data_IF_787314754426
#
_entry.id   IF_787314754426
#
_cell.length_a   1.000
_cell.length_b   1.000
_cell.length_c   1.000
_cell.angle_alpha   90.00
_cell.angle_beta   90.00
_cell.angle_gamma   90.00
#
_symmetry.space_group_name_H-M   'P 1'
#
loop_
_entity.id
_entity.type
_entity.pdbx_description
1 polymer ?
#
# COMPACT_ATOMS: atom_id res chain seq x y z
N UNK A 1 -4.98 25.51 -9.78
CA UNK A 1 -5.54 25.11 -8.41
C UNK A 1 -4.37 25.59 -7.22
N UNK A 2 -4.71 25.56 -5.92
CA UNK A 2 -4.37 26.03 -5.30
C UNK A 2 -3.59 25.57 -4.10
N UNK A 3 -2.43 24.54 -3.66
CA UNK A 3 -2.38 23.96 -2.81
C UNK A 3 -2.14 24.90 -1.48
N UNK A 4 -2.93 24.44 -0.12
CA UNK A 4 -2.48 24.70 0.86
C UNK A 4 -2.38 23.82 2.19
N UNK A 5 -0.79 23.74 2.84
CA UNK A 5 -0.36 23.15 3.70
C UNK A 5 -0.92 23.76 5.10
N UNK A 6 -1.22 22.65 5.80
CA UNK A 6 -1.01 23.37 7.67
C UNK A 6 -0.21 22.74 8.53
N UNK A 7 0.77 23.40 8.89
CA UNK A 7 1.53 22.53 9.56
C UNK A 7 1.57 22.37 10.81
N UNK A 8 2.71 21.89 11.61
CA UNK A 8 2.39 21.33 12.59
C UNK A 8 1.26 21.01 13.30
N UNK A 9 0.38 19.86 12.60
CA UNK A 9 -0.90 19.75 12.47
C UNK A 9 -1.07 18.13 12.45
N UNK A 10 -2.12 17.52 13.25
CA UNK A 10 -3.05 16.10 12.93
C UNK A 10 -4.10 16.24 12.91
N UNK A 11 -4.72 15.53 11.96
CA UNK A 11 -6.39 14.88 12.01
C UNK A 11 -6.59 14.37 13.00
N UNK A 12 -7.10 14.98 13.76
CA UNK A 12 -7.86 14.24 15.28
C UNK A 12 -9.21 13.83 14.74
N UNK A 13 -10.36 13.91 14.41
CA UNK A 13 -11.31 13.72 14.16
C UNK A 13 -11.93 13.59 12.71
N UNK A 14 -12.93 12.65 12.10
CA UNK A 14 -13.35 13.10 10.57
C UNK A 14 -14.74 13.35 10.92
N UNK A 15 -15.30 14.20 10.35
CA UNK A 15 -16.83 14.60 10.38
C UNK A 15 -17.54 14.04 8.65
N UNK A 16 -19.30 13.53 9.28
CA UNK A 16 -19.14 13.26 8.48
C UNK A 16 -21.04 13.08 8.72
N UNK A 17 -21.95 13.00 8.00
CA UNK A 17 -23.22 12.93 7.85
C UNK A 17 -23.20 11.56 7.79
N UNK A 18 -24.32 11.04 7.54
CA UNK A 18 -24.96 9.62 8.03
C UNK A 18 -25.94 8.59 6.60
N UNK A 19 -26.23 10.03 6.03
CA UNK A 19 -27.52 10.20 5.43
C UNK A 19 -27.74 11.38 4.05
N UNK A 20 -26.88 11.13 2.52
CA UNK A 20 -26.32 9.93 2.36
C UNK A 20 -24.72 10.27 2.94
N UNK A 21 -24.24 8.78 3.28
CA UNK A 21 -23.02 8.79 4.16
C UNK A 21 -21.91 9.27 2.94
N UNK A 22 -21.42 10.79 3.85
CA UNK A 22 -20.28 11.24 3.10
C UNK A 22 -19.03 12.21 4.11
N UNK A 23 -18.15 12.54 3.99
CA UNK A 23 -17.50 13.23 4.85
C UNK A 23 -17.27 14.91 4.29
N UNK A 24 -17.65 15.75 5.40
CA UNK A 24 -18.36 16.46 5.02
C UNK A 24 -17.49 17.88 6.28
N UNK A 25 -16.17 17.39 6.99
CA UNK A 25 -14.89 18.45 7.49
C UNK A 25 -13.88 17.10 8.26
N UNK A 26 -13.27 17.95 8.77
CA UNK A 26 -12.19 17.45 10.11
C UNK A 26 -11.97 17.80 11.01
N UNK A 27 -11.80 17.47 12.32
CA UNK A 27 -11.04 18.02 13.38
C UNK A 27 -9.49 18.54 13.29
N UNK A 28 -9.08 19.76 12.97
CA UNK A 28 -7.47 19.00 12.93
C UNK A 28 -6.97 19.91 14.09
N UNK A 29 -5.70 19.15 14.97
CA UNK A 29 -5.07 19.70 16.49
C UNK A 29 -4.11 20.00 15.71
N UNK A 30 -3.66 21.59 16.00
CA UNK A 30 -2.53 21.57 16.04
C UNK A 30 -1.31 21.44 16.99
N UNK A 31 -0.32 20.75 16.96
CA UNK A 31 0.49 19.94 18.21
C UNK A 31 1.50 21.13 18.76
N UNK A 32 1.56 21.70 18.54
CA UNK A 32 2.42 22.86 19.07
C UNK A 32 1.25 24.43 19.87
N UNK A 33 0.15 24.16 19.36
CA UNK A 33 -0.59 25.32 20.22
C UNK A 33 -1.74 24.48 21.08
N UNK A 34 -2.04 23.61 20.95
CA UNK A 34 -3.45 22.25 21.09
C UNK A 34 -4.67 22.84 20.71
N UNK A 35 -4.46 23.60 19.61
CA UNK A 35 -5.76 24.61 19.33
C UNK A 35 -6.12 23.28 18.47
N UNK A 36 -7.83 23.53 18.55
CA UNK A 36 -8.46 22.16 17.87
C UNK A 36 -9.15 23.28 16.53
N UNK A 37 -9.15 22.85 15.79
CA UNK A 37 -10.01 23.54 14.46
C UNK A 37 -10.37 22.60 13.58
N UNK A 38 -12.04 23.53 12.61
CA UNK A 38 -12.54 22.82 12.27
C UNK A 38 -12.23 22.96 10.93
N UNK A 39 -12.29 22.23 9.41
CA UNK A 39 -11.78 22.30 8.59
C UNK A 39 -12.93 21.41 7.28
N UNK A 40 -14.03 22.80 6.69
CA UNK A 40 -14.93 21.76 5.90
C UNK A 40 -14.22 21.26 4.50
N UNK A 41 -14.51 19.63 4.11
CA UNK A 41 -13.89 19.26 3.35
C UNK A 41 -14.70 18.11 2.51
N UNK A 42 -14.70 17.59 1.32
CA UNK A 42 -15.71 16.41 0.53
C UNK A 42 -15.00 15.33 0.82
N UNK A 43 -13.74 14.95 0.93
CA UNK A 43 -12.61 14.19 1.33
C UNK A 43 -11.77 14.42 1.91
N UNK A 44 -10.88 12.71 2.27
CA UNK A 44 -10.08 13.05 2.95
C UNK A 44 -9.14 11.49 2.66
N UNK A 45 -7.73 12.30 2.11
CA UNK A 45 -7.12 11.23 1.67
C UNK A 45 -5.94 10.66 2.94
N UNK A 46 -5.45 9.42 3.47
CA UNK A 46 -4.63 9.13 4.69
C UNK A 46 -3.15 8.72 3.49
N UNK A 47 -2.29 9.37 3.19
CA UNK A 47 -1.25 9.23 2.67
C UNK A 47 -0.09 9.50 3.43
N UNK A 48 0.30 8.52 4.77
CA UNK A 48 1.31 8.87 5.66
C UNK A 48 2.49 7.37 5.74
N UNK A 49 1.85 6.95 4.78
CA UNK A 49 2.78 5.34 4.22
C UNK A 49 1.92 4.58 3.72
N UNK A 50 2.67 3.37 3.55
CA UNK A 50 2.51 2.05 2.91
C UNK A 50 2.70 0.87 3.75
N UNK A 51 2.04 0.30 4.34
CA UNK A 51 2.21 -1.33 4.65
C UNK A 51 2.17 -2.26 3.73
N UNK A 52 2.83 -3.56 3.31
CA UNK A 52 2.11 -4.24 2.36
C UNK A 52 1.50 -5.33 3.51
N UNK A 53 0.10 -5.83 2.49
CA UNK A 53 -0.71 -6.72 3.47
C UNK A 53 -0.12 -8.28 3.39
N UNK A 54 0.76 -8.72 3.45
CA UNK A 54 1.65 -9.54 3.63
C UNK A 54 1.90 -10.32 5.00
N UNK A 55 0.78 -9.89 5.78
CA UNK A 55 0.79 -10.73 7.42
C UNK A 55 0.54 -12.20 7.73
N UNK A 56 -0.27 -12.83 6.26
CA UNK A 56 -1.02 -14.19 6.22
C UNK A 56 -0.02 -14.87 5.90
N UNK A 57 1.17 -14.26 5.34
CA UNK A 57 2.53 -14.66 4.59
C UNK A 57 3.90 -15.46 5.89
N UNK A 58 3.85 -14.47 7.26
CA UNK A 58 4.57 -14.27 7.96
C UNK A 58 5.30 -15.97 8.35
N UNK A 59 6.51 -15.91 8.44
CA UNK A 59 7.46 -17.51 8.76
C UNK A 59 6.60 -18.72 7.76
N UNK A 60 6.07 -17.76 6.51
CA UNK A 60 6.34 -18.82 5.57
C UNK A 60 7.06 -18.35 4.39
N UNK A 61 6.71 -16.87 4.05
CA UNK A 61 8.17 -16.46 2.94
C UNK A 61 8.80 -15.45 3.75
N UNK A 62 9.89 -15.20 2.86
CA UNK A 62 10.95 -14.28 3.29
C UNK A 62 10.52 -13.02 2.70
N UNK A 63 10.34 -12.06 3.94
CA UNK A 63 10.50 -10.82 3.97
C UNK A 63 11.66 -10.05 4.44
N UNK A 64 11.51 -8.90 3.76
CA UNK A 64 12.28 -7.42 4.49
C UNK A 64 11.61 -7.36 5.98
N UNK A 65 12.27 -6.38 6.98
CA UNK A 65 12.37 -6.02 8.05
C UNK A 65 10.56 -4.65 8.05
N UNK A 66 10.27 -4.49 6.61
CA UNK A 66 9.13 -3.78 6.44
C UNK A 66 7.88 -5.02 6.04
N UNK A 67 7.58 -5.69 5.70
CA UNK A 67 7.25 -6.90 5.63
C UNK A 67 6.91 -7.08 3.98
N UNK A 68 8.07 -6.38 3.53
CA UNK A 68 7.89 -6.59 1.47
C UNK A 68 8.03 -7.91 1.26
N UNK A 69 7.60 -8.82 0.66
CA UNK A 69 8.46 -10.23 0.29
C UNK A 69 9.83 -10.19 -0.33
N UNK A 70 10.29 -10.74 -0.07
CA UNK A 70 11.39 -10.95 -1.31
C UNK A 70 11.86 -12.10 -2.03
N UNK A 71 12.10 -11.47 -3.44
CA UNK A 71 11.81 -12.67 -4.33
C UNK A 71 13.53 -12.40 -5.08
N UNK A 72 14.01 -13.56 -5.84
CA UNK A 72 15.52 -13.45 -6.49
C UNK A 72 15.44 -12.54 -7.65
N UNK A 73 16.81 -11.75 -7.63
CA UNK A 73 17.13 -10.95 -8.20
C UNK A 73 16.57 -11.31 -9.79
N UNK A 74 16.32 -10.05 -10.68
CA UNK A 74 15.09 -9.95 -12.15
C UNK A 74 14.13 -11.36 -12.48
N UNK A 75 13.57 -11.62 -10.71
CA UNK A 75 12.22 -12.19 -11.07
C UNK A 75 11.57 -12.15 -9.92
N UNK A 76 10.09 -13.11 -10.16
CA UNK A 76 9.05 -12.44 -9.42
C UNK A 76 8.91 -13.85 -8.23
N UNK A 77 9.69 -14.62 -8.28
CA UNK A 77 9.87 -15.90 -7.78
C UNK A 77 10.43 -15.79 -6.52
N UNK A 78 9.67 -16.73 -5.60
CA UNK A 78 9.97 -16.11 -4.27
C UNK A 78 11.16 -17.61 -3.55
N UNK A 79 11.48 -17.49 -2.26
CA UNK A 79 11.64 -18.64 -1.13
C UNK A 79 10.94 -19.80 -1.94
N UNK A 80 9.90 -19.80 -2.02
CA UNK A 80 9.13 -21.57 -1.94
C UNK A 80 9.02 -21.69 -3.42
N UNK A 81 9.11 -22.70 -4.06
CA UNK A 81 8.96 -23.18 -5.36
C UNK A 81 7.69 -23.21 -6.02
N UNK A 82 7.56 -22.47 -6.90
CA UNK A 82 6.40 -22.14 -7.58
C UNK A 82 5.03 -21.36 -6.64
N UNK A 83 5.60 -20.27 -5.64
CA UNK A 83 5.10 -19.25 -5.22
C UNK A 83 5.69 -17.89 -6.06
N UNK A 84 5.17 -17.06 -6.49
CA UNK A 84 5.39 -15.56 -7.13
C UNK A 84 5.05 -14.74 -6.43
N UNK A 85 5.68 -13.49 -6.22
CA UNK A 85 5.13 -12.27 -5.88
C UNK A 85 5.65 -11.10 -6.67
N UNK A 86 4.26 -10.17 -7.15
CA UNK A 86 3.97 -9.13 -7.68
C UNK A 86 3.50 -7.79 -7.23
N UNK A 87 3.95 -6.87 -7.34
CA UNK A 87 2.90 -5.47 -6.98
C UNK A 87 3.55 -4.91 -5.80
N UNK A 88 2.81 -4.09 -5.36
CA UNK A 88 3.14 -3.75 -3.97
C UNK A 88 3.69 -4.55 -2.91
N UNK A 89 3.23 -6.21 -2.89
CA UNK A 89 3.87 -6.44 -1.62
C UNK A 89 5.11 -7.07 -2.06
N UNK A 90 6.01 -6.57 -3.03
CA UNK A 90 7.05 -6.62 -3.17
C UNK A 90 7.76 -5.17 -3.60
N UNK A 91 7.44 -4.37 -4.66
CA UNK A 91 7.27 -3.39 -4.72
C UNK A 91 7.52 -2.19 -4.06
N UNK A 92 8.15 -2.15 -3.22
CA UNK A 92 8.48 -0.75 -1.74
C UNK A 92 8.84 0.62 -2.61
N UNK A 93 9.58 0.92 -3.88
CA UNK A 93 9.92 1.59 -4.58
C UNK A 93 8.60 2.45 -5.48
N UNK A 94 8.56 1.99 -6.01
CA UNK A 94 7.61 2.83 -7.47
C UNK A 94 6.17 2.87 -6.81
N UNK A 95 5.59 1.74 -6.41
CA UNK A 95 4.58 1.23 -6.07
C UNK A 95 2.73 1.86 -7.43
N UNK A 96 3.63 1.81 -8.49
CA UNK A 96 2.89 2.38 -9.51
C UNK A 96 1.92 0.99 -10.31
N UNK A 97 0.28 1.32 -10.52
CA UNK A 97 -0.01 0.18 -11.28
C UNK A 97 0.53 -0.19 -12.67
N UNK A 98 1.32 0.46 -13.06
CA UNK A 98 1.96 -0.25 -14.28
C UNK A 98 3.19 -1.13 -13.73
N UNK A 99 3.59 -1.00 -13.35
CA UNK A 99 5.37 -1.58 -12.29
C UNK A 99 4.16 -2.65 -11.70
N UNK A 100 3.20 -2.73 -11.02
CA UNK A 100 2.33 -4.19 -10.70
C UNK A 100 1.97 -4.73 -11.83
N UNK A 101 1.38 -3.83 -12.93
CA UNK A 101 0.92 -5.02 -14.51
C UNK A 101 2.26 -5.93 -14.68
N UNK A 102 2.87 -5.10 -14.68
CA UNK A 102 4.12 -5.65 -15.27
C UNK A 102 5.17 -6.76 -14.74
N UNK A 103 5.22 -6.73 -13.51
CA UNK A 103 5.50 -7.81 -12.78
C UNK A 103 4.24 -8.88 -12.58
N UNK A 104 2.81 -8.65 -12.90
CA UNK A 104 1.91 -9.42 -12.77
C UNK A 104 2.18 -10.41 -14.12
N UNK A 105 2.65 -9.74 -15.43
CA UNK A 105 3.29 -10.58 -16.05
C UNK A 105 4.33 -11.38 -16.15
N UNK A 106 4.90 -11.30 -15.47
CA UNK A 106 6.33 -11.88 -15.10
C UNK A 106 5.70 -12.56 -14.25
N UNK A 107 5.55 -12.70 -13.67
CA UNK A 107 4.93 -13.97 -12.72
C UNK A 107 3.90 -14.83 -13.33
N UNK A 108 2.91 -14.64 -14.37
CA UNK A 108 2.44 -15.51 -15.04
C UNK A 108 3.25 -16.00 -15.88
N UNK A 109 4.25 -15.87 -16.48
CA UNK A 109 5.09 -16.42 -17.47
C UNK A 109 5.93 -17.18 -16.63
N UNK A 110 6.63 -17.41 -15.52
CA UNK A 110 7.13 -17.82 -14.73
C UNK A 110 6.68 -18.81 -14.33
N UNK A 111 4.96 -19.06 -13.53
CA UNK A 111 4.18 -19.93 -13.46
C UNK A 111 4.02 -20.89 -14.26
N UNK A 112 3.75 -20.32 -15.69
CA UNK A 112 3.57 -21.05 -16.54
C UNK A 112 4.92 -22.29 -17.34
N UNK A 113 5.79 -21.23 -17.38
CA UNK A 113 7.24 -22.47 -17.44
C UNK A 113 7.25 -23.48 -16.39
N UNK A 114 7.39 -23.22 -14.72
CA UNK A 114 7.19 -24.23 -13.87
C UNK A 114 6.35 -25.35 -13.85
N UNK A 115 5.14 -24.53 -14.05
CA UNK A 115 4.06 -25.68 -14.31
C UNK A 115 4.48 -26.49 -15.76
N UNK A 116 4.79 -26.17 -16.72
CA UNK A 116 5.34 -27.00 -17.92
C UNK A 116 6.49 -27.81 -17.36
N UNK A 117 7.85 -27.52 -16.75
CA UNK A 117 8.72 -28.39 -16.42
C UNK A 117 8.47 -29.80 -15.56
N UNK A 118 7.25 -29.72 -14.83
CA UNK A 118 6.66 -30.45 -13.65
C UNK A 118 5.82 -31.61 -14.68
N UNK A 119 5.44 -30.95 -15.67
CA UNK A 119 4.46 -31.97 -16.14
C UNK A 119 5.08 -32.81 -17.55
N UNK A 120 6.37 -32.64 -17.51
CA UNK A 120 7.14 -33.53 -18.57
C UNK A 120 7.92 -34.83 -17.37
#
# INVERSE_FOLDING_TARGET
>A
MLFRSIWDSVVEDIIGQKDPKSVTGIKIKNLKTNSVSELKIDGLFIAIGHIPATSIFRGQLSMDKEGYILTKPDSTATNIPGVYAAGDVKDKIFRQAITAAGMGCMSALEAEKFLSEKSS
#
